data_IF_969732409995
#
_entry.id   IF_969732409995
#
_cell.length_a   1.000
_cell.length_b   1.000
_cell.length_c   1.000
_cell.angle_alpha   90.00
_cell.angle_beta   90.00
_cell.angle_gamma   90.00
#
_symmetry.space_group_name_H-M   'P 1'
#
loop_
_entity.id
_entity.type
_entity.pdbx_description
1 polymer ?
#
# COMPACT_ATOMS: atom_id res chain seq x y z
N UNK A 1 -1.04 18.65 -5.77
CA UNK A 1 0.14 18.01 -6.21
C UNK A 1 0.57 17.19 -4.88
N UNK A 2 -0.02 16.93 -3.92
CA UNK A 2 0.38 16.21 -2.55
C UNK A 2 -1.04 14.51 -2.83
N UNK A 3 -1.86 14.76 -3.51
CA UNK A 3 -2.84 13.93 -4.02
C UNK A 3 -2.47 12.80 -5.00
N UNK A 4 -1.53 13.06 -5.84
CA UNK A 4 -0.34 12.16 -6.22
C UNK A 4 0.35 11.23 -5.82
N UNK A 5 1.19 11.96 -4.63
CA UNK A 5 2.02 11.46 -3.26
C UNK A 5 1.12 10.50 -2.97
N UNK A 6 -0.17 10.71 -2.49
CA UNK A 6 -0.59 9.78 -1.73
C UNK A 6 -1.11 9.14 -2.75
N UNK A 7 -1.33 8.99 -3.99
CA UNK A 7 -1.56 7.75 -4.76
C UNK A 7 -0.29 6.90 -5.30
N UNK A 8 1.01 7.65 -5.34
CA UNK A 8 2.08 6.59 -5.30
C UNK A 8 2.10 6.27 -4.21
N UNK A 9 2.24 6.46 -2.91
CA UNK A 9 2.24 5.53 -1.59
C UNK A 9 1.07 4.55 -1.37
N UNK A 10 0.04 4.84 -2.01
CA UNK A 10 -1.20 3.71 -1.83
C UNK A 10 -0.52 2.08 -3.65
N UNK A 11 0.04 2.67 -4.07
CA UNK A 11 0.24 2.45 -5.92
C UNK A 11 2.02 1.16 -4.89
N UNK A 12 2.83 2.00 -4.31
CA UNK A 12 3.95 1.16 -3.42
C UNK A 12 3.00 -0.19 -2.39
N UNK A 13 2.34 0.16 -1.43
CA UNK A 13 1.68 -0.59 -1.17
C UNK A 13 1.34 -1.98 -1.94
N UNK A 14 0.13 -1.57 -2.80
CA UNK A 14 0.09 -3.03 -3.91
C UNK A 14 0.83 -3.41 -4.22
N UNK A 15 2.46 -3.33 -4.87
CA UNK A 15 3.15 -3.57 -5.54
C UNK A 15 4.17 -4.64 -4.24
N UNK A 16 4.12 -4.27 -2.91
CA UNK A 16 4.61 -4.94 -1.82
C UNK A 16 3.61 -6.22 -1.77
N UNK A 17 2.22 -5.84 -1.52
CA UNK A 17 1.40 -7.24 -1.57
C UNK A 17 1.01 -8.43 -2.88
N UNK A 18 1.56 -7.40 -3.79
CA UNK A 18 2.30 -8.71 -4.96
C UNK A 18 3.19 -9.62 -5.46
N UNK A 19 4.08 -8.34 -4.28
CA UNK A 19 5.70 -9.35 -4.33
C UNK A 19 5.13 -10.61 -3.57
N UNK A 20 4.73 -10.28 -2.26
CA UNK A 20 4.00 -11.48 -1.44
C UNK A 20 3.41 -12.23 -2.30
N UNK A 21 2.41 -11.93 -2.79
CA UNK A 21 1.57 -13.22 -3.82
C UNK A 21 2.79 -13.75 -4.54
N UNK A 22 3.57 -13.49 -5.43
CA UNK A 22 4.54 -13.98 -6.32
C UNK A 22 5.58 -14.88 -5.53
N UNK A 23 6.05 -14.39 -4.25
CA UNK A 23 6.92 -14.81 -3.31
C UNK A 23 6.41 -16.36 -2.92
N UNK A 24 5.29 -16.46 -2.68
CA UNK A 24 4.67 -18.32 -3.00
C UNK A 24 5.09 -19.08 -3.60
N UNK A 25 5.02 -18.45 -4.87
CA UNK A 25 5.64 -19.75 -5.89
C UNK A 25 6.94 -20.15 -5.97
N UNK A 26 7.52 -19.05 -5.63
CA UNK A 26 9.65 -19.64 -5.80
C UNK A 26 9.62 -19.87 -3.97
N UNK A 27 9.14 -20.52 -2.93
CA UNK A 27 9.21 -20.99 -1.87
C UNK A 27 10.41 -19.91 -1.41
N UNK A 28 11.22 -18.60 -1.67
CA UNK A 28 11.78 -17.96 -1.36
C UNK A 28 12.12 -17.35 0.36
N UNK A 29 10.42 -17.21 0.54
CA UNK A 29 10.29 -16.26 2.06
C UNK A 29 9.39 -17.48 2.89
N UNK A 30 9.54 -17.26 4.34
CA UNK A 30 9.40 -18.02 5.30
C UNK A 30 7.33 -17.45 5.39
N UNK A 31 6.65 -18.71 5.61
CA UNK A 31 5.29 -18.11 5.99
C UNK A 31 5.60 -16.67 7.02
N UNK A 32 5.97 -16.80 7.67
CA UNK A 32 6.26 -15.69 8.79
C UNK A 32 6.53 -14.17 8.10
N UNK A 33 7.24 -14.15 7.21
CA UNK A 33 8.07 -13.19 6.41
C UNK A 33 6.77 -12.59 5.73
N UNK A 34 6.08 -13.72 4.56
CA UNK A 34 4.96 -13.30 3.97
C UNK A 34 3.75 -12.54 4.81
N UNK A 35 3.49 -13.46 5.55
CA UNK A 35 2.28 -12.63 6.37
C UNK A 35 2.97 -11.63 7.12
N UNK A 36 4.12 -10.75 7.23
CA UNK A 36 4.71 -9.48 7.13
C UNK A 36 4.10 -8.66 6.36
N UNK A 37 4.82 -9.22 5.01
CA UNK A 37 4.88 -7.81 3.41
C UNK A 37 2.92 -8.19 3.39
N UNK A 38 2.58 -8.86 3.53
CA UNK A 38 0.78 -8.51 3.93
C UNK A 38 0.31 -7.29 4.40
N UNK A 39 0.50 -7.47 5.51
CA UNK A 39 0.50 -6.59 6.62
C UNK A 39 0.81 -5.41 6.42
N UNK A 40 1.86 -5.46 6.05
CA UNK A 40 3.00 -3.72 5.72
C UNK A 40 2.23 -3.21 4.49
N UNK A 41 2.24 -4.10 2.97
CA UNK A 41 1.22 -3.90 2.32
C UNK A 41 0.33 -3.15 2.45
N UNK A 42 -1.26 -4.25 2.94
CA UNK A 42 -2.09 -3.65 2.94
C UNK A 42 -2.00 -1.87 3.93
N UNK A 43 -1.36 -2.12 4.71
CA UNK A 43 -1.26 -1.27 5.64
C UNK A 43 -1.22 -0.10 5.43
N UNK A 44 0.14 0.15 3.96
CA UNK A 44 0.78 0.96 3.04
C UNK A 44 -0.53 1.56 2.54
N UNK A 45 -1.44 0.85 1.47
CA UNK A 45 -2.63 1.10 0.56
C UNK A 45 -3.35 1.79 1.55
N UNK A 46 -4.14 1.35 2.70
CA UNK A 46 -5.06 2.04 3.52
C UNK A 46 -4.87 3.21 4.27
N UNK A 47 -3.71 3.29 4.49
CA UNK A 47 -2.80 4.91 5.19
C UNK A 47 -3.08 5.95 3.59
N UNK A 48 -2.13 5.35 2.65
CA UNK A 48 -2.25 6.04 1.30
C UNK A 48 -3.68 6.08 0.63
N UNK A 49 -4.34 5.26 0.34
CA UNK A 49 -5.91 6.01 0.39
C UNK A 49 -6.51 6.87 1.34
N UNK A 50 -6.62 6.38 2.87
CA UNK A 50 -7.13 7.83 3.25
C UNK A 50 -6.39 8.35 3.21
N UNK A 51 -5.22 9.10 3.54
CA UNK A 51 -4.52 10.46 3.18
C UNK A 51 -5.26 11.21 1.73
N UNK A 52 -4.84 10.07 0.61
CA UNK A 52 -5.70 10.51 -0.28
C UNK A 52 -7.38 11.37 -0.47
N UNK A 53 -8.17 10.52 0.26
CA UNK A 53 -9.12 11.01 0.38
C UNK A 53 -9.43 12.12 1.76
N UNK A 54 -8.63 12.18 2.33
CA UNK A 54 -8.37 13.49 3.55
C UNK A 54 -8.37 15.09 2.66
N UNK A 55 -7.26 14.25 1.58
CA UNK A 55 -6.91 15.71 0.74
C UNK A 55 -7.81 16.02 0.06
N UNK A 56 -8.26 15.12 -0.61
CA UNK A 56 -9.48 15.40 -1.25
C UNK A 56 -10.78 16.06 -0.74
N UNK A 57 -11.00 15.93 0.40
CA UNK A 57 -11.75 16.64 1.25
C UNK A 57 -11.53 17.89 2.06
N UNK A 58 -10.00 18.20 1.98
CA UNK A 58 -9.45 19.37 2.02
C UNK A 58 -9.58 20.42 0.93
N UNK A 59 -9.31 19.71 -0.06
CA UNK A 59 -9.48 20.86 -1.71
C UNK A 59 -10.71 21.12 -1.76
N UNK A 60 -12.14 20.37 -1.35
CA UNK A 60 -12.83 20.59 -1.72
C UNK A 60 -14.09 21.75 -0.68
N UNK A 61 -13.10 21.96 0.19
CA UNK A 61 -13.84 22.77 1.47
C UNK A 61 -13.08 24.01 1.20
N UNK A 62 -12.05 24.37 0.47
CA UNK A 62 -11.46 25.60 0.13
C UNK A 62 -11.56 26.24 -1.46
#
# INVERSE_FOLDING_TARGET
MMVKIATWAAMLGLIVVLLGILSRFGNFITINQRTGCFIIGFSLMLLGTIWKVVLEMNEREH
#
